data_IF_587888700954
#
_entry.id   IF_587888700954
#
_cell.length_a   1.000
_cell.length_b   1.000
_cell.length_c   1.000
_cell.angle_alpha   90.00
_cell.angle_beta   90.00
_cell.angle_gamma   90.00
#
_symmetry.space_group_name_H-M   'P 1'
#
loop_
_entity.id
_entity.type
_entity.pdbx_description
1 polymer ?
#
# COMPACT_ATOMS: atom_id res chain seq x y z
N UNK A 1 -7.79 12.41 -12.56
CA UNK A 1 -8.81 12.44 -11.70
C UNK A 1 -8.96 11.46 -10.84
N UNK A 2 -9.38 11.55 -9.71
CA UNK A 2 -9.11 10.02 -8.69
C UNK A 2 -10.40 9.52 -8.60
N UNK A 3 -10.42 8.11 -7.83
CA UNK A 3 -11.18 7.14 -7.60
C UNK A 3 -11.90 7.52 -6.16
N UNK A 4 -11.61 8.46 -5.43
CA UNK A 4 -12.01 9.24 -3.92
C UNK A 4 -14.09 8.88 -4.02
N UNK A 5 -14.76 8.87 -5.04
CA UNK A 5 -15.82 8.37 -4.44
C UNK A 5 -16.07 7.32 -4.28
N UNK A 6 -15.35 6.18 -5.01
CA UNK A 6 -15.54 4.89 -4.68
C UNK A 6 -14.91 4.82 -3.05
N UNK A 7 -14.10 5.05 -2.40
CA UNK A 7 -13.65 5.37 -0.98
C UNK A 7 -14.65 5.61 -0.29
N UNK A 8 -15.73 6.36 -0.59
CA UNK A 8 -16.53 7.41 0.39
C UNK A 8 -17.71 6.17 0.35
N UNK A 9 -17.84 5.22 -1.12
CA UNK A 9 -18.96 4.41 -1.12
C UNK A 9 -18.69 3.27 -0.49
N UNK A 10 -17.33 2.94 0.05
CA UNK A 10 -16.64 1.78 0.73
C UNK A 10 -16.67 1.74 2.37
N UNK A 11 -16.98 3.47 2.52
CA UNK A 11 -17.02 3.51 3.79
C UNK A 11 -18.00 3.44 4.72
N UNK A 12 -19.22 3.56 3.62
CA UNK A 12 -20.68 3.29 4.08
C UNK A 12 -21.43 1.75 4.00
N UNK A 13 -20.22 0.74 3.02
CA UNK A 13 -20.54 -0.66 3.65
C UNK A 13 -20.21 -1.41 4.96
N UNK A 14 -21.01 -1.68 6.17
CA UNK A 14 -20.93 -2.31 7.07
C UNK A 14 -19.22 -3.16 6.99
N UNK A 15 -19.42 -4.52 6.01
CA UNK A 15 -18.70 -5.29 6.27
C UNK A 15 -17.19 -4.68 6.26
N UNK A 16 -17.02 -3.81 5.32
CA UNK A 16 -15.80 -3.20 4.94
C UNK A 16 -15.49 -2.51 5.99
N UNK A 17 -16.17 -2.02 6.57
CA UNK A 17 -16.03 -1.26 8.23
C UNK A 17 -15.49 -1.76 9.13
N UNK A 18 -16.27 -3.16 9.12
CA UNK A 18 -16.62 -3.97 10.20
C UNK A 18 -14.81 -4.53 10.62
N UNK A 19 -14.19 -4.75 8.95
CA UNK A 19 -12.96 -5.42 8.76
C UNK A 19 -11.31 -4.26 9.07
N UNK A 20 -12.06 -3.24 8.58
CA UNK A 20 -11.13 -2.25 8.84
C UNK A 20 -11.25 -1.70 10.76
N UNK A 21 -11.67 -1.74 11.18
CA UNK A 21 -11.79 -1.43 12.84
C UNK A 21 -11.17 -3.02 13.42
N UNK A 22 -11.00 -4.06 12.61
CA UNK A 22 -10.26 -5.27 13.42
C UNK A 22 -8.73 -5.00 13.40
N UNK A 23 -8.36 -3.63 12.14
CA UNK A 23 -6.79 -3.64 11.90
C UNK A 23 -6.10 -2.95 12.93
N UNK A 24 -6.40 -1.97 13.63
CA UNK A 24 -6.14 -0.79 14.48
C UNK A 24 -5.93 -1.30 16.09
N UNK A 25 -6.10 -2.61 16.09
CA UNK A 25 -5.88 -3.03 17.63
C UNK A 25 -4.26 -3.35 18.01
N UNK A 26 -3.30 -2.51 18.76
CA UNK A 26 -2.19 -3.64 18.50
C UNK A 26 -1.69 -4.89 19.74
N UNK A 27 -1.17 -5.22 18.41
CA UNK A 27 -0.83 -6.72 19.41
C UNK A 27 -2.07 -8.05 18.56
N UNK A 28 -2.62 -7.71 17.83
CA UNK A 28 -4.15 -8.85 17.14
C UNK A 28 -3.90 -8.92 15.85
N UNK A 29 -2.88 -9.92 15.38
CA UNK A 29 -2.90 -10.57 13.87
C UNK A 29 -4.35 -10.88 13.35
N UNK A 30 -4.66 -9.60 12.60
CA UNK A 30 -6.00 -9.58 11.77
C UNK A 30 -6.03 -10.09 10.49
N UNK A 31 -6.47 -11.12 10.18
CA UNK A 31 -6.70 -11.75 8.52
C UNK A 31 -8.07 -11.00 8.03
N UNK A 32 -7.68 -10.74 6.51
CA UNK A 32 -8.76 -10.55 5.81
C UNK A 32 -8.48 -11.14 4.38
N UNK A 33 -9.53 -11.41 3.76
CA UNK A 33 -9.14 -12.38 2.56
C UNK A 33 -10.51 -10.83 1.53
N UNK A 34 -9.46 -11.16 0.81
CA UNK A 34 -9.24 -9.66 -0.07
C UNK A 34 -9.09 -10.17 -1.19
N UNK A 35 -10.20 -10.50 -2.49
CA UNK A 35 -9.84 -10.27 -3.97
C UNK A 35 -8.58 -9.64 -4.71
N UNK A 36 -7.72 -9.70 -5.54
CA UNK A 36 -6.95 -9.34 -5.80
C UNK A 36 -7.13 -7.70 -6.59
N UNK A 37 -8.44 -7.71 -7.24
CA UNK A 37 -8.38 -5.79 -8.10
C UNK A 37 -9.19 -5.40 -6.85
N UNK A 38 -9.68 -5.86 -5.48
CA UNK A 38 -9.88 -4.70 -4.72
C UNK A 38 -8.89 -4.58 -3.01
N UNK A 39 -7.48 -4.98 -3.34
CA UNK A 39 -6.56 -4.64 -2.29
C UNK A 39 -6.31 -3.01 -2.22
N UNK A 40 -5.92 -2.48 -3.59
CA UNK A 40 -5.79 -0.91 -3.27
C UNK A 40 -6.92 -0.43 -3.03
N UNK A 41 -7.95 -0.59 -3.14
CA UNK A 41 -9.62 -0.01 -2.74
C UNK A 41 -9.49 0.17 -1.33
N UNK A 42 -9.44 -1.64 -0.63
CA UNK A 42 -9.20 -1.70 0.74
C UNK A 42 -7.82 -0.83 1.43
N UNK A 43 -6.59 -0.92 0.68
CA UNK A 43 -5.82 -0.55 1.64
C UNK A 43 -5.66 0.76 1.51
N UNK A 44 -6.43 1.77 0.23
CA UNK A 44 -6.61 3.60 0.19
C UNK A 44 -7.25 3.58 1.39
N UNK A 45 -8.84 2.51 1.46
CA UNK A 45 -9.63 3.22 2.90
C UNK A 45 -8.89 3.10 4.28
N UNK A 46 -8.50 2.21 4.13
CA UNK A 46 -7.84 1.56 5.37
C UNK A 46 -6.51 2.70 6.09
N UNK A 47 -6.17 3.23 5.09
CA UNK A 47 -5.00 4.39 5.29
C UNK A 47 -5.82 5.68 5.19
N UNK A 48 -6.72 6.21 4.95
CA UNK A 48 -8.04 7.53 4.88
C UNK A 48 -8.43 7.38 6.16
N UNK A 49 -8.80 5.81 6.69
CA UNK A 49 -9.84 5.97 8.16
C UNK A 49 -8.78 5.96 9.27
N UNK A 50 -7.51 5.02 9.24
CA UNK A 50 -6.37 4.86 10.26
C UNK A 50 -5.94 6.17 10.69
N UNK A 51 -5.69 7.02 9.45
CA UNK A 51 -5.03 8.21 9.40
C UNK A 51 -3.34 8.16 9.88
N UNK A 52 -3.06 7.11 9.71
CA UNK A 52 -1.33 6.42 10.54
C UNK A 52 -0.70 6.15 9.38
N UNK A 53 0.76 5.89 9.51
CA UNK A 53 1.72 5.58 8.25
C UNK A 53 1.27 4.19 8.08
N UNK A 54 1.25 3.42 7.37
CA UNK A 54 1.23 1.91 6.60
C UNK A 54 2.39 1.36 6.04
N UNK A 55 2.71 0.48 6.32
CA UNK A 55 3.98 -0.27 5.45
C UNK A 55 3.27 -1.27 4.79
N UNK A 56 2.77 -1.72 3.41
CA UNK A 56 2.37 -2.45 3.16
C UNK A 56 3.54 -3.17 2.29
N UNK A 57 3.61 -4.89 2.71
CA UNK A 57 4.66 -5.60 2.42
C UNK A 57 3.98 -6.25 1.01
N UNK A 58 4.81 -6.62 -0.47
CA UNK A 58 3.91 -7.47 -1.26
C UNK A 58 5.62 -8.26 -1.47
N UNK A 59 5.01 -9.98 -2.00
CA UNK A 59 6.04 -11.23 -2.54
C UNK A 59 6.86 -10.83 -3.27
N UNK A 60 6.44 -9.78 -4.18
CA UNK A 60 7.34 -9.26 -5.64
C UNK A 60 7.79 -8.17 -5.66
N UNK A 61 8.09 -7.39 -6.33
CA UNK A 61 8.89 -6.13 -6.76
C UNK A 61 7.88 -5.34 -7.62
N UNK A 62 7.22 -6.55 -8.51
CA UNK A 62 6.13 -5.78 -10.14
C UNK A 62 5.02 -5.86 -9.10
N UNK A 63 4.56 -6.77 -7.69
CA UNK A 63 3.47 -6.44 -6.91
C UNK A 63 3.44 -5.45 -6.39
N UNK A 64 4.65 -4.92 -5.94
CA UNK A 64 4.41 -3.41 -5.51
C UNK A 64 4.32 -2.05 -6.02
N UNK A 65 5.07 -2.16 -7.52
CA UNK A 65 4.98 -1.21 -8.41
C UNK A 65 3.30 -1.14 -8.97
N UNK A 66 2.83 -2.56 -8.97
CA UNK A 66 1.35 -2.21 -9.51
C UNK A 66 0.38 -2.13 -9.03
N UNK A 67 0.54 -2.33 -7.03
CA UNK A 67 -0.13 -1.52 -6.16
C UNK A 67 0.04 -0.29 -6.24
N UNK A 68 1.11 0.40 -5.74
CA UNK A 68 1.29 1.60 -5.63
C UNK A 68 0.86 2.17 -7.04
N UNK A 69 0.68 2.09 -8.44
CA UNK A 69 0.22 2.65 -9.39
C UNK A 69 -1.50 2.73 -9.09
N UNK A 70 -2.00 1.56 -8.73
CA UNK A 70 -3.37 1.61 -8.42
C UNK A 70 -3.72 2.49 -7.03
N UNK A 71 -2.92 2.63 -6.12
CA UNK A 71 -3.21 3.23 -4.79
C UNK A 71 -3.42 4.76 -5.41
N UNK A 72 -2.52 5.29 -6.08
CA UNK A 72 -2.40 6.56 -6.58
C UNK A 72 -3.91 7.06 -7.74
N UNK A 73 -4.42 6.16 -8.63
CA UNK A 73 -5.86 6.13 -9.13
C UNK A 73 -6.55 6.29 -7.99
N UNK A 74 -6.55 5.37 -6.34
CA UNK A 74 -7.43 5.78 -5.66
C UNK A 74 -7.43 7.60 -4.54
N UNK A 75 -6.39 7.89 -4.47
CA UNK A 75 -6.12 8.51 -3.50
C UNK A 75 -5.26 9.94 -4.12
N UNK A 76 -4.92 9.43 -5.33
CA UNK A 76 -4.02 10.87 -6.16
C UNK A 76 -2.68 10.95 -6.03
N UNK A 77 -1.97 11.57 -6.76
CA UNK A 77 -0.16 11.92 -6.66
C UNK A 77 -0.01 12.40 -5.78
N UNK A 78 -0.95 13.61 -4.88
CA UNK A 78 -0.08 14.35 -4.16
C UNK A 78 -0.54 13.72 -2.86
N UNK A 79 -0.89 12.27 -2.62
CA UNK A 79 -0.57 11.98 -1.10
C UNK A 79 0.92 11.40 -1.42
N UNK A 80 1.11 11.24 0.01
CA UNK A 80 2.83 10.92 0.58
C UNK A 80 2.83 9.00 0.66
N UNK A 81 2.41 8.91 -1.18
CA UNK A 81 2.63 7.14 -0.88
C UNK A 81 3.90 7.08 -1.79
N UNK A 82 4.58 6.54 -0.81
CA UNK A 82 6.24 5.75 -1.29
C UNK A 82 6.20 4.56 -1.69
N UNK A 83 7.11 4.14 -3.05
CA UNK A 83 7.42 3.04 -3.17
C UNK A 83 8.84 2.60 -2.63
N UNK A 84 9.58 1.90 -2.30
CA UNK A 84 10.90 1.50 -1.77
C UNK A 84 11.36 0.39 -3.04
N UNK A 85 11.70 0.94 -3.63
CA UNK A 85 12.50 0.26 -4.26
C UNK A 85 13.67 -0.97 -4.15
N UNK A 86 13.20 -1.54 -4.95
CA UNK A 86 14.08 -3.30 -4.60
C UNK A 86 15.33 -2.82 -4.98
N UNK A 87 16.60 -3.36 -4.18
CA UNK A 87 18.35 -3.81 -4.59
C UNK A 87 18.16 -3.98 -5.99
N UNK A 88 18.79 -3.73 -6.69
CA UNK A 88 19.40 -4.25 -8.20
C UNK A 88 20.30 -5.04 -7.88
N UNK A 89 21.30 -5.32 -6.61
CA UNK A 89 22.42 -6.31 -6.61
C UNK A 89 21.70 -6.98 -5.36
N UNK A 90 22.71 -8.04 -5.27
CA UNK A 90 22.06 -9.42 -4.24
C UNK A 90 22.75 -8.88 -2.82
N UNK A 91 22.24 -9.27 -1.46
CA UNK A 91 23.41 -9.28 -0.50
C UNK A 91 24.52 -10.06 -0.43
N UNK A 92 25.61 -9.13 -0.05
CA UNK A 92 26.98 -9.83 -0.47
C UNK A 92 27.69 -10.34 -1.48
N UNK A 93 26.83 -9.75 -2.69
CA UNK A 93 27.50 -9.54 -4.36
C UNK A 93 28.20 -8.17 -4.24
N UNK A 94 29.57 -8.67 -4.73
CA UNK A 94 30.90 -7.99 -5.26
C UNK A 94 30.94 -6.86 -6.03
N UNK A 95 29.41 -6.21 -6.15
CA UNK A 95 28.76 -4.72 -7.54
C UNK A 95 28.41 -3.97 -6.38
N UNK A 96 28.68 -2.76 -7.12
CA UNK A 96 28.04 -1.54 -6.58
C UNK A 96 25.99 -1.10 -6.92
N UNK A 97 25.70 -1.04 -6.16
CA UNK A 97 23.98 -0.82 -6.32
C UNK A 97 24.01 0.36 -7.12
N UNK A 98 23.34 0.67 -8.27
CA UNK A 98 23.04 2.23 -8.85
C UNK A 98 22.89 3.12 -7.83
N UNK A 99 23.50 3.78 -8.04
CA UNK A 99 23.37 5.30 -7.33
C UNK A 99 21.70 6.14 -7.29
N UNK A 100 21.01 5.55 -8.48
CA UNK A 100 19.88 6.38 -8.55
C UNK A 100 18.83 5.59 -8.04
N UNK A 101 19.13 4.15 -7.74
CA UNK A 101 18.62 3.23 -6.57
C UNK A 101 18.71 3.36 -5.44
N UNK A 102 20.16 3.76 -4.90
CA UNK A 102 20.57 3.91 -3.64
C UNK A 102 20.02 5.10 -3.07
N UNK A 103 20.12 6.51 -3.85
CA UNK A 103 19.17 8.05 -3.64
C UNK A 103 17.80 7.42 -3.37
N UNK A 104 17.14 6.68 -4.17
CA UNK A 104 15.67 6.71 -3.90
C UNK A 104 15.13 6.13 -2.99
N UNK A 105 16.39 5.55 -2.03
CA UNK A 105 15.78 4.50 -0.92
C UNK A 105 16.71 5.46 0.71
N UNK A 106 17.02 6.64 0.29
CA UNK A 106 17.28 7.43 1.22
C UNK A 106 16.40 8.63 2.03
#
# INVERSE_FOLDING_TARGET
MTLKGVLELLDRHPEHRGNLDGCGSPGNESGVTIRQGARAAFLASLWCRQQGPILVVTPRPEDARRLHDQLLTYVGEDQPIHLLPEPEVLPFERLAADANTGNQRL
#
